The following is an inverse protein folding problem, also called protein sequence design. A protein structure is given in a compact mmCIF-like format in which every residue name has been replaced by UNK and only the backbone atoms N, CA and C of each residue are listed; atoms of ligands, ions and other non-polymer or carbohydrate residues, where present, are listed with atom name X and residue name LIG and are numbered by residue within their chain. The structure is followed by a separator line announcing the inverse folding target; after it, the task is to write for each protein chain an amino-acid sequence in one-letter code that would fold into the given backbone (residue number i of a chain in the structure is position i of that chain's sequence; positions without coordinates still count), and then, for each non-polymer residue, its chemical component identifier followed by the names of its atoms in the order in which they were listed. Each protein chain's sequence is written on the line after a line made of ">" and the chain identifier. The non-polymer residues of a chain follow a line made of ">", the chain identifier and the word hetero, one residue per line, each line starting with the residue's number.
data_IF_285262276756
#
_entry.id   IF_285262276756
#
_cell.length_a   1.000
_cell.length_b   1.000
_cell.length_c   1.000
_cell.angle_alpha   90.00
_cell.angle_beta   90.00
_cell.angle_gamma   90.00
#
_symmetry.space_group_name_H-M   'P 1'
#
loop_
_entity.id
_entity.type
_entity.pdbx_description
1 polymer ?
#
# COMPACT_ATOMS: atom_id res chain seq x y z
N UNK A 1 -13.33 12.55 -6.54
CA UNK A 1 -11.84 12.21 -6.65
C UNK A 1 -11.82 11.88 -5.09
N UNK A 2 -10.81 10.66 -4.99
CA UNK A 2 -10.37 10.77 -3.48
C UNK A 2 -10.09 11.97 -2.66
N UNK A 3 -11.06 12.41 -1.66
CA UNK A 3 -10.72 12.54 -0.28
C UNK A 3 -9.86 12.16 0.41
N UNK A 4 -9.35 13.06 0.83
CA UNK A 4 -8.05 12.58 1.89
C UNK A 4 -8.01 13.32 3.26
N UNK A 5 -8.54 12.73 4.38
CA UNK A 5 -8.12 13.85 5.59
C UNK A 5 -6.25 12.98 6.04
N UNK A 6 -5.79 13.85 6.77
CA UNK A 6 -4.75 14.59 7.22
C UNK A 6 -4.89 15.08 8.77
N UNK A 7 -4.15 14.49 9.83
CA UNK A 7 -3.75 15.20 11.14
C UNK A 7 -3.11 16.31 10.48
N UNK A 8 -3.70 17.25 11.25
CA UNK A 8 -3.04 18.74 11.32
C UNK A 8 -1.77 18.96 11.72
N UNK A 9 -1.37 18.11 13.11
CA UNK A 9 -0.46 18.24 13.57
C UNK A 9 0.67 17.69 13.16
N UNK A 10 0.49 16.62 12.15
CA UNK A 10 1.38 15.85 11.64
C UNK A 10 2.18 16.46 9.99
N UNK A 11 1.03 16.77 9.36
CA UNK A 11 1.54 17.95 8.55
C UNK A 11 2.37 19.33 9.03
N UNK A 12 1.91 19.67 9.99
CA UNK A 12 2.52 20.96 10.49
C UNK A 12 3.91 20.26 11.39
N UNK A 13 4.57 18.90 11.74
CA UNK A 13 5.34 18.64 12.30
C UNK A 13 6.62 18.07 10.98
N UNK A 14 5.40 17.56 9.97
CA UNK A 14 6.17 17.22 8.52
C UNK A 14 6.93 18.81 7.78
N UNK A 15 5.86 19.79 7.48
CA UNK A 15 5.97 21.23 6.65
C UNK A 15 7.32 21.93 7.41
N UNK A 16 7.93 21.87 8.70
CA UNK A 16 9.00 22.58 9.57
C UNK A 16 8.33 24.15 9.10
N UNK A 17 7.05 24.56 9.32
CA UNK A 17 6.86 25.32 9.00
C UNK A 17 6.16 26.63 10.25
N UNK A 18 6.70 28.06 10.01
CA UNK A 18 6.25 28.51 11.24
C UNK A 18 5.34 29.53 11.01
N UNK A 19 4.00 29.50 10.15
CA UNK A 19 3.33 30.11 9.65
C UNK A 19 1.85 28.86 10.14
N UNK A 20 0.64 29.81 10.44
CA UNK A 20 -0.18 29.13 11.31
C UNK A 20 -1.68 28.96 10.45
N UNK A 21 -2.20 27.80 10.95
CA UNK A 21 -3.57 27.09 10.18
C UNK A 21 -4.15 28.29 8.89
N UNK A 22 -4.50 29.54 8.90
CA UNK A 22 -5.16 30.13 8.60
C UNK A 22 -4.24 30.79 7.16
N UNK A 23 -2.73 30.59 6.73
CA UNK A 23 -2.59 30.70 5.70
C UNK A 23 -2.16 29.60 4.91
N UNK A 24 -1.95 28.08 5.41
CA UNK A 24 -2.45 27.21 4.72
C UNK A 24 -3.82 26.52 4.43
N UNK A 25 -4.87 27.79 4.68
CA UNK A 25 -6.27 27.64 4.43
C UNK A 25 -6.41 28.72 3.06
N UNK A 26 -5.59 29.40 2.70
CA UNK A 26 -5.14 30.30 1.56
C UNK A 26 -4.39 29.58 0.54
N UNK A 27 -3.45 29.10 0.92
CA UNK A 27 -2.42 28.24 0.22
C UNK A 27 -2.28 26.86 -0.56
N UNK A 28 -3.13 26.14 0.19
CA UNK A 28 -3.43 24.95 -0.03
C UNK A 28 -4.11 24.70 -1.22
N UNK A 29 -5.46 25.57 -1.68
CA UNK A 29 -6.28 25.12 -2.88
C UNK A 29 -5.37 25.78 -3.92
N UNK A 30 -4.22 26.78 -3.81
CA UNK A 30 -3.56 27.33 -4.99
C UNK A 30 -2.66 26.14 -6.02
N UNK A 31 -2.65 25.27 -4.96
CA UNK A 31 -1.63 23.96 -5.53
C UNK A 31 -2.76 23.25 -6.28
N UNK A 32 -3.75 23.42 -6.84
CA UNK A 32 -4.79 22.81 -7.73
C UNK A 32 -5.06 21.71 -6.89
N UNK A 33 -5.76 21.22 -5.59
CA UNK A 33 -5.88 20.93 -4.84
C UNK A 33 -7.54 21.15 -4.15
N UNK A 34 -8.59 20.54 -3.84
CA UNK A 34 -10.04 21.20 -3.19
C UNK A 34 -9.70 20.68 -1.96
N UNK A 35 -9.77 22.49 -1.10
CA UNK A 35 -9.50 22.24 0.17
C UNK A 35 -10.50 21.97 0.81
N UNK A 36 -11.53 21.06 1.26
CA UNK A 36 -13.23 20.31 1.91
C UNK A 36 -13.15 21.28 3.24
N UNK A 37 -11.75 21.18 4.13
CA UNK A 37 -11.79 21.56 5.18
C UNK A 37 -10.62 21.99 6.30
N UNK A 38 -10.20 22.54 6.87
CA UNK A 38 -8.76 22.31 8.19
C UNK A 38 -9.29 23.00 9.01
N UNK A 39 -8.67 22.23 10.15
CA UNK A 39 -9.11 22.72 11.49
C UNK A 39 -7.71 22.47 12.50
N UNK A 40 -7.31 22.48 13.64
CA UNK A 40 -6.60 22.42 14.45
C UNK A 40 -6.56 20.71 14.64
N UNK A 41 -7.21 19.83 14.05
CA UNK A 41 -7.23 18.23 14.30
C UNK A 41 -7.02 17.90 12.94
N UNK A 42 -7.39 18.34 12.25
CA UNK A 42 -7.95 17.96 10.43
C UNK A 42 -7.57 18.89 9.27
N UNK A 43 -6.90 17.71 8.47
CA UNK A 43 -7.38 19.01 7.14
C UNK A 43 -7.96 17.78 5.90
N UNK A 44 -8.74 18.23 5.45
CA UNK A 44 -9.57 17.48 4.42
C UNK A 44 -9.38 17.77 3.17
N UNK A 45 -8.75 17.00 1.99
CA UNK A 45 -8.41 17.84 0.48
C UNK A 45 -9.04 16.46 -0.24
N UNK A 46 -9.60 16.91 -1.38
CA UNK A 46 -9.95 16.59 -2.55
C UNK A 46 -8.66 16.40 -3.77
N UNK A 47 -8.03 15.50 -3.38
CA UNK A 47 -6.87 14.33 -4.27
C UNK A 47 -7.11 14.30 -5.81
N UNK A 48 -6.31 15.31 -6.59
CA UNK A 48 -6.94 14.76 -8.43
C UNK A 48 -6.26 13.66 -8.48
N UNK A 49 -6.87 12.74 -9.97
CA UNK A 49 -6.66 11.67 -10.00
C UNK A 49 -4.79 11.41 -10.57
N UNK A 50 -4.66 12.51 -10.95
CA UNK A 50 -3.38 12.53 -11.60
C UNK A 50 -1.83 12.73 -10.89
N UNK A 51 -2.08 12.97 -9.29
CA UNK A 51 -1.60 13.17 -8.02
C UNK A 51 -1.42 11.94 -7.28
N UNK A 52 -1.16 10.56 -7.64
CA UNK A 52 -1.21 9.82 -6.85
C UNK A 52 0.19 9.95 -5.41
N UNK A 53 0.84 10.68 -5.83
CA UNK A 53 2.21 11.24 -5.20
C UNK A 53 1.52 12.01 -3.55
N UNK A 54 0.46 12.56 -3.90
CA UNK A 54 0.03 13.12 -2.44
C UNK A 54 -1.49 12.56 -1.66
N UNK A 55 -1.35 11.06 -2.33
CA UNK A 55 -2.65 10.41 -1.33
C UNK A 55 -2.09 10.64 0.56
N UNK A 56 -0.91 10.31 0.02
CA UNK A 56 -0.37 10.33 2.12
C UNK A 56 0.23 11.70 2.25
N UNK A 57 0.17 11.88 3.60
CA UNK A 57 0.07 12.64 4.79
C UNK A 57 2.17 13.22 4.18
N UNK A 58 2.63 12.41 3.79
CA UNK A 58 4.13 13.00 3.25
C UNK A 58 4.74 13.27 2.25
N UNK A 59 3.80 12.92 0.88
CA UNK A 59 3.60 13.23 -0.28
C UNK A 59 3.21 14.35 -0.35
N UNK A 60 2.15 14.72 0.65
CA UNK A 60 1.32 15.96 0.21
C UNK A 60 1.84 16.75 1.07
N UNK A 61 2.80 16.76 2.45
CA UNK A 61 3.49 17.81 2.64
C UNK A 61 4.97 18.29 1.67
N UNK A 62 5.62 17.15 1.25
CA UNK A 62 6.58 17.41 0.17
C UNK A 62 6.41 18.21 -1.19
N UNK A 63 4.70 18.07 -1.14
CA UNK A 63 4.22 18.89 -2.88
C UNK A 63 4.20 20.32 -1.96
N UNK A 64 3.63 20.70 -0.23
CA UNK A 64 3.58 21.60 -0.01
C UNK A 64 4.77 22.50 0.38
N UNK A 65 5.69 21.71 0.98
CA UNK A 65 6.39 22.53 0.74
C UNK A 65 7.76 22.80 -0.14
N UNK A 66 7.67 22.45 -0.81
CA UNK A 66 7.87 22.63 -2.61
C UNK A 66 7.23 23.95 -2.92
N UNK A 67 5.73 24.51 -2.39
CA UNK A 67 4.89 25.37 -2.83
C UNK A 67 5.29 26.44 -2.19
N UNK A 68 5.54 26.52 -1.04
CA UNK A 68 5.32 27.24 0.06
C UNK A 68 7.10 27.85 -0.06
N UNK A 69 8.05 27.09 -0.62
CA UNK A 69 8.95 27.68 -0.90
C UNK A 69 10.30 27.67 0.60
N UNK A 70 9.85 26.48 1.03
CA UNK A 70 10.16 25.61 2.66
C UNK A 70 11.40 24.98 1.97
N UNK A 71 11.44 24.03 1.20
CA UNK A 71 12.80 22.90 0.79
C UNK A 71 11.87 23.10 -1.05
N UNK A 72 13.15 23.77 -1.68
CA UNK A 72 12.71 23.14 -3.07
C UNK A 72 13.70 22.82 -3.91
N UNK A 73 13.19 22.17 -5.36
CA UNK A 73 14.28 21.17 -5.91
C UNK A 73 13.87 20.12 -6.05
N UNK A 74 14.77 19.54 -6.66
CA UNK A 74 14.14 17.80 -6.90
C UNK A 74 15.08 17.11 -5.38
N UNK A 75 14.39 15.92 -5.06
CA UNK A 75 14.40 15.45 -4.10
C UNK A 75 14.68 13.91 -4.60
N UNK A 76 15.98 13.71 -4.11
CA UNK A 76 17.12 12.38 -4.69
C UNK A 76 16.90 11.43 -3.94
N UNK A 77 16.39 10.19 -4.30
CA UNK A 77 15.59 9.05 -3.66
C UNK A 77 16.92 8.37 -4.07
N UNK A 78 17.82 7.87 -2.90
CA UNK A 78 19.07 6.73 -3.49
C UNK A 78 18.49 5.31 -3.67
N UNK A 79 19.12 4.38 -4.45
CA UNK A 79 18.02 3.35 -4.88
C UNK A 79 19.26 2.44 -5.08
N UNK A 80 19.47 1.43 -4.74
CA UNK A 80 20.34 0.38 -5.11
C UNK A 80 20.13 -0.87 -5.00
N UNK A 81 20.88 -2.25 -6.13
CA UNK A 81 20.22 -3.14 -6.30
C UNK A 81 20.32 -4.07 -4.67
N UNK A 82 19.66 -4.87 -4.60
CA UNK A 82 19.49 -5.73 -3.01
C UNK A 82 20.33 -7.19 -3.67
N UNK A 83 20.51 -8.34 -2.88
CA UNK A 83 20.71 -9.32 -2.88
C UNK A 83 19.33 -9.94 -2.81
N UNK A 84 17.98 -9.64 -2.38
CA UNK A 84 17.22 -10.32 -2.60
C UNK A 84 16.35 -10.28 -4.08
N UNK A 85 16.13 -11.70 -4.08
CA UNK A 85 15.80 -11.97 -5.60
C UNK A 85 13.95 -12.27 -5.37
N UNK A 86 13.05 -12.09 -5.88
CA UNK A 86 12.11 -12.49 -6.75
C UNK A 86 12.02 -13.16 -8.06
N UNK A 87 11.59 -14.26 -7.78
CA UNK A 87 11.40 -15.62 -8.58
C UNK A 87 10.02 -15.19 -9.48
N UNK A 88 9.50 -15.14 -10.53
CA UNK A 88 8.73 -15.09 -11.36
C UNK A 88 8.33 -16.30 -12.38
N UNK A 89 7.30 -17.45 -11.62
CA UNK A 89 7.02 -18.63 -12.43
C UNK A 89 5.98 -17.72 -13.42
N UNK A 90 6.01 -18.91 -14.69
CA UNK A 90 4.75 -18.74 -16.02
C UNK A 90 3.78 -19.11 -16.04
N UNK A 91 3.29 -20.18 -14.30
CA UNK A 91 2.23 -20.31 -14.03
C UNK A 91 1.16 -19.34 -13.42
N UNK A 92 1.64 -18.01 -13.62
CA UNK A 92 1.20 -16.59 -13.07
C UNK A 92 0.37 -16.23 -14.20
N UNK A 93 1.25 -16.08 -15.55
CA UNK A 93 0.95 -15.32 -17.37
C UNK A 93 -1.02 -15.58 -16.96
N UNK A 94 -1.76 -16.32 -17.10
CA UNK A 94 -2.66 -16.78 -17.38
C UNK A 94 -4.01 -15.52 -16.38
N UNK A 95 -3.09 -15.86 -15.52
CA UNK A 95 -4.07 -15.34 -14.17
C UNK A 95 -4.10 -13.93 -13.82
N UNK A 96 -2.37 -13.26 -13.65
CA UNK A 96 -1.55 -11.69 -12.75
C UNK A 96 -0.36 -11.86 -13.52
N UNK A 97 0.02 -11.37 -14.44
CA UNK A 97 1.16 -11.98 -15.15
C UNK A 97 2.67 -10.82 -14.97
N UNK A 98 2.21 -9.71 -13.98
CA UNK A 98 2.98 -8.51 -14.29
C UNK A 98 2.67 -8.39 -12.23
N UNK A 99 3.94 -8.49 -11.83
CA UNK A 99 4.69 -7.99 -10.83
C UNK A 99 6.15 -7.32 -10.37
N UNK A 100 6.04 -6.51 -9.23
CA UNK A 100 7.19 -5.57 -8.85
C UNK A 100 7.63 -5.52 -7.43
N UNK A 101 8.60 -5.70 -6.86
CA UNK A 101 8.98 -5.66 -5.46
C UNK A 101 9.70 -4.29 -5.21
N UNK A 102 9.76 -4.11 -4.05
CA UNK A 102 10.91 -2.80 -3.89
C UNK A 102 11.11 -3.46 -2.14
N UNK A 103 12.63 -2.97 -1.97
CA UNK A 103 13.07 -3.12 -0.40
C UNK A 103 13.08 -1.90 0.04
N UNK A 104 12.77 -1.59 1.32
CA UNK A 104 12.95 -0.34 1.98
C UNK A 104 13.90 -0.89 3.38
N UNK A 105 14.99 -0.66 3.50
CA UNK A 105 16.10 -0.76 4.58
C UNK A 105 15.99 0.04 6.02
N UNK A 106 15.86 -0.50 7.42
CA UNK A 106 16.55 0.79 7.93
C UNK A 106 15.11 1.92 8.78
N UNK A 107 13.88 1.50 7.92
CA UNK A 107 12.66 2.16 8.27
C UNK A 107 12.40 1.86 9.91
N UNK A 108 12.09 3.54 10.31
CA UNK A 108 11.69 3.16 11.77
C UNK A 108 9.76 3.69 11.44
N UNK A 109 9.23 2.59 12.02
CA UNK A 109 7.92 2.45 12.28
C UNK A 109 7.71 2.59 13.64
N UNK A 110 6.17 2.97 13.27
CA UNK A 110 5.69 3.61 14.34
C UNK A 110 3.69 3.53 13.76
N UNK A 111 2.98 3.20 15.11
CA UNK A 111 1.58 3.33 14.36
C UNK A 111 0.57 4.37 13.35
N UNK A 112 1.61 5.65 13.40
CA UNK A 112 0.91 6.84 12.78
C UNK A 112 1.42 6.53 11.24
N UNK A 113 2.68 6.31 11.02
CA UNK A 113 3.48 6.07 9.87
C UNK A 113 3.18 4.51 9.00
N UNK A 114 2.60 3.26 9.78
CA UNK A 114 1.89 2.09 9.36
C UNK A 114 1.08 2.61 9.15
N UNK A 115 -0.26 3.48 9.81
CA UNK A 115 -1.21 4.11 9.43
C UNK A 115 -1.27 4.29 8.56
N UNK A 116 -0.48 5.44 8.06
CA UNK A 116 -0.31 6.41 6.40
C UNK A 116 0.11 5.72 5.36
N UNK A 117 0.93 4.59 5.61
CA UNK A 117 1.16 3.24 3.94
C UNK A 117 0.11 2.89 4.08
N UNK A 118 -0.68 2.06 4.90
CA UNK A 118 -1.53 1.38 5.08
C UNK A 118 -2.99 1.78 4.26
N UNK A 119 -3.18 3.69 4.75
CA UNK A 119 -3.87 4.60 3.89
C UNK A 119 -3.95 5.10 2.71
N UNK A 120 -2.37 4.80 2.40
CA UNK A 120 -2.07 5.38 0.80
C UNK A 120 -2.00 4.12 0.48
N UNK A 121 -1.81 2.61 0.32
CA UNK A 121 -2.31 1.33 -0.08
C UNK A 121 -3.57 1.25 -0.27
N UNK A 122 -4.29 1.42 0.54
CA UNK A 122 -6.07 1.42 0.41
C UNK A 122 -6.64 2.40 -0.29
N UNK A 123 -6.15 3.52 -0.72
CA UNK A 123 -6.74 4.60 -1.40
C UNK A 123 -6.13 4.18 -3.04
N UNK A 124 -4.47 3.48 -3.15
CA UNK A 124 -4.06 3.33 -4.32
C UNK A 124 -4.74 1.96 -4.75
N UNK A 125 -5.04 1.08 -3.99
CA UNK A 125 -5.72 -0.32 -4.37
C UNK A 125 -7.17 0.16 -5.12
N UNK A 126 -8.33 1.06 -3.93
CA UNK A 126 -9.39 1.57 -5.14
C UNK A 126 -9.08 2.14 -6.19
N UNK A 127 -8.51 3.40 -6.33
CA UNK A 127 -8.09 4.13 -7.51
C UNK A 127 -8.23 3.63 -8.73
N UNK A 128 -6.14 3.84 -8.38
CA UNK A 128 -5.49 3.22 -9.79
C UNK A 128 -5.22 1.64 -10.01
N UNK A 129 -5.62 0.75 -9.01
CA UNK A 129 -5.68 -0.79 -8.88
C UNK A 129 -7.01 -0.97 -9.19
N UNK A 130 -7.80 0.24 -9.34
CA UNK A 130 -9.33 -0.65 -9.92
C UNK A 130 -9.86 -1.89 -8.90
N UNK A 131 -9.55 -0.81 -7.50
CA UNK A 131 -10.23 -1.93 -6.63
C UNK A 131 -9.44 -3.61 -6.85
N UNK A 132 -8.14 -2.99 -6.97
CA UNK A 132 -7.36 -4.52 -6.77
C UNK A 132 -7.16 -5.04 -8.13
N UNK A 133 -8.29 -4.83 -9.23
CA UNK A 133 -8.26 -5.60 -10.47
C UNK A 133 -7.12 -5.77 -11.01
N UNK A 134 -6.33 -4.21 -11.49
CA UNK A 134 -5.55 -3.77 -12.15
C UNK A 134 -4.04 -3.97 -11.38
N UNK A 135 -3.84 -3.32 -9.87
CA UNK A 135 -2.49 -3.19 -8.86
C UNK A 135 -3.17 -3.74 -7.54
N UNK A 136 -2.48 -4.33 -6.63
CA UNK A 136 -2.70 -5.07 -5.93
C UNK A 136 -0.92 -5.03 -4.98
N UNK A 137 -1.48 -4.19 -3.80
CA UNK A 137 0.01 -3.44 -3.24
C UNK A 137 -0.39 -4.78 -1.87
N UNK A 138 1.21 -5.33 -1.44
CA UNK A 138 1.53 -5.96 -0.29
C UNK A 138 2.81 -5.01 0.47
N UNK A 139 2.56 -5.06 1.76
CA UNK A 139 3.87 -4.48 2.60
C UNK A 139 4.07 -5.69 3.20
N UNK A 140 4.74 -6.24 3.49
CA UNK A 140 5.54 -7.24 4.40
C UNK A 140 6.78 -6.83 5.26
N UNK A 141 6.94 -7.41 6.32
CA UNK A 141 7.76 -7.47 7.22
C UNK A 141 8.82 -8.34 7.22
N UNK A 142 9.90 -8.03 6.47
CA UNK A 142 11.41 -8.65 6.17
C UNK A 142 11.77 -9.42 6.61
N UNK A 143 11.77 -8.76 8.06
CA UNK A 143 12.42 -9.67 9.76
C UNK A 143 11.94 -10.94 9.77
N UNK A 144 10.82 -11.20 9.48
CA UNK A 144 9.36 -11.92 9.39
C UNK A 144 9.66 -13.33 8.47
N UNK A 145 10.56 -13.36 7.38
CA UNK A 145 10.49 -13.63 6.65
C UNK A 145 11.95 -14.63 5.47
N UNK A 146 12.28 -15.11 4.70
CA UNK A 146 13.79 -15.86 4.39
C UNK A 146 13.49 -15.41 2.60
N UNK A 147 14.42 -14.56 2.12
CA UNK A 147 14.54 -14.55 0.62
C UNK A 147 15.01 -16.11 0.41
N UNK A 148 15.39 -16.50 -1.67
CA UNK A 148 14.22 -15.98 -1.96
C UNK A 148 12.93 -15.80 -2.17
N UNK A 149 12.19 -15.02 -2.71
CA UNK A 149 11.04 -14.91 -2.93
C UNK A 149 10.39 -15.98 -4.27
N UNK A 150 9.00 -16.05 -4.09
CA UNK A 150 8.54 -17.20 -5.34
C UNK A 150 7.23 -16.71 -5.76
N UNK A 151 7.05 -15.83 -6.87
CA UNK A 151 5.41 -15.61 -7.22
C UNK A 151 4.76 -16.78 -8.28
N UNK A 152 3.83 -17.55 -7.63
CA UNK A 152 3.38 -18.45 -8.32
C UNK A 152 2.10 -18.99 -8.82
N UNK A 153 1.38 -19.70 -9.09
CA UNK A 153 -0.24 -20.13 -9.23
C UNK A 153 -0.30 -21.23 -8.83
N UNK A 154 -1.05 -22.01 -7.76
CA UNK A 154 -0.84 -23.31 -7.01
C UNK A 154 -2.84 -23.46 -7.23
N UNK A 155 -2.99 -24.79 -7.35
CA UNK A 155 -4.52 -24.80 -6.63
C UNK A 155 -4.79 -24.51 -5.64
N UNK A 156 -6.20 -24.41 -5.51
CA UNK A 156 -6.70 -23.61 -4.08
C UNK A 156 -6.66 -24.41 -2.72
N UNK A 157 -6.74 -25.82 -2.77
CA UNK A 157 -6.49 -26.70 -2.02
C UNK A 157 -5.44 -27.01 -1.76
N UNK A 158 -3.96 -27.11 -2.19
CA UNK A 158 -2.65 -27.28 -2.47
C UNK A 158 -1.93 -26.92 -1.40
N UNK A 159 -2.51 -25.16 -0.67
CA UNK A 159 -1.83 -24.82 0.27
C UNK A 159 -2.39 -24.15 0.80
N UNK A 160 -2.01 -23.82 2.57
CA UNK A 160 -2.91 -23.77 3.31
C UNK A 160 -1.89 -22.05 4.31
N UNK A 161 -2.38 -21.09 4.40
CA UNK A 161 -1.77 -19.85 5.56
C UNK A 161 -2.90 -19.78 6.68
N UNK A 162 -2.16 -19.04 7.91
CA UNK A 162 -3.18 -17.83 8.81
C UNK A 162 -3.12 -16.82 7.33
N UNK A 163 -4.43 -16.33 7.10
CA UNK A 163 -4.95 -15.13 6.83
C UNK A 163 -4.86 -14.16 8.01
N UNK A 164 -4.66 -12.92 7.30
CA UNK A 164 -4.72 -11.66 7.96
C UNK A 164 -6.31 -11.76 9.26
N UNK A 165 -5.72 -11.57 10.56
CA UNK A 165 -6.86 -11.32 11.68
C UNK A 165 -8.17 -12.29 11.86
N UNK A 166 -7.97 -13.83 10.91
CA UNK A 166 -8.41 -14.58 10.97
C UNK A 166 -8.11 -15.89 12.61
N UNK A 167 -6.60 -15.41 12.87
CA UNK A 167 -6.08 -16.79 13.54
C UNK A 167 -5.74 -18.49 13.98
N UNK A 168 -6.58 -18.80 12.59
CA UNK A 168 -6.48 -19.91 11.97
C UNK A 168 -5.71 -20.42 10.65
N UNK A 169 -5.82 -21.28 10.35
CA UNK A 169 -4.77 -21.68 9.14
C UNK A 169 -6.13 -22.32 8.01
N UNK A 170 -5.97 -21.46 6.52
CA UNK A 170 -7.36 -21.81 5.75
C UNK A 170 -6.21 -21.70 4.31
N UNK A 171 -7.07 -22.96 3.72
CA UNK A 171 -6.79 -23.06 2.19
C UNK A 171 -7.31 -21.97 1.27
N UNK A 172 -7.28 -21.70 -0.23
CA UNK A 172 -7.39 -21.08 -0.69
C UNK A 172 -8.42 -20.58 -0.88
N UNK A 173 -9.40 -21.78 -0.97
CA UNK A 173 -11.00 -21.98 -1.09
C UNK A 173 -11.09 -21.29 -0.18
N UNK A 174 -11.12 -21.54 0.87
CA UNK A 174 -11.94 -21.40 2.30
C UNK A 174 -11.49 -20.27 2.65
N UNK A 175 -10.58 -19.40 2.51
CA UNK A 175 -10.37 -17.66 2.32
C UNK A 175 -11.40 -16.73 1.48
N UNK A 176 -11.72 -17.79 0.08
CA UNK A 176 -12.09 -16.72 -0.77
C UNK A 176 -14.15 -17.04 0.03
N UNK A 177 -14.28 -18.20 0.88
CA UNK A 177 -15.52 -18.71 0.95
C UNK A 177 -15.50 -17.84 2.50
N UNK A 178 -14.79 -17.53 3.42
CA UNK A 178 -15.09 -16.81 4.80
C UNK A 178 -14.82 -16.03 5.05
N UNK A 179 -13.00 -15.20 4.74
CA UNK A 179 -12.38 -14.20 4.95
C UNK A 179 -13.41 -12.91 4.30
N UNK A 180 -13.81 -11.39 5.43
CA UNK A 180 -14.28 -10.90 4.68
C UNK A 180 -13.63 -10.43 3.61
N UNK A 181 -11.85 -10.01 3.50
CA UNK A 181 -11.79 -9.81 2.28
C UNK A 181 -11.73 -10.49 0.90
N UNK A 182 -12.10 -12.20 1.25
CA UNK A 182 -12.34 -13.23 0.36
C UNK A 182 -13.28 -13.00 -0.58
N UNK A 183 -14.32 -12.62 0.30
CA UNK A 183 -16.02 -12.69 -0.09
C UNK A 183 -15.79 -11.42 -1.11
N UNK A 184 -15.37 -10.20 -0.65
CA UNK A 184 -15.25 -8.99 -1.08
C UNK A 184 -14.12 -9.06 -2.72
N UNK A 185 -13.43 -9.64 -2.77
CA UNK A 185 -12.56 -9.74 -3.53
C UNK A 185 -12.78 -10.95 -4.78
N UNK A 186 -13.14 -12.15 -4.09
CA UNK A 186 -12.97 -13.68 -5.05
C UNK A 186 -13.55 -13.16 -6.38
N UNK A 187 -14.37 -12.56 -6.86
CA UNK A 187 -14.92 -12.11 -8.19
C UNK A 187 -13.51 -11.89 -8.92
N UNK A 188 -12.52 -11.16 -8.65
CA UNK A 188 -11.39 -10.83 -9.11
C UNK A 188 -10.60 -12.43 -9.60
N UNK A 189 -11.47 -13.14 -9.40
CA UNK A 189 -10.06 -14.75 -9.73
C UNK A 189 -11.14 -15.96 -10.35
N UNK A 190 -12.54 -15.17 -10.60
CA UNK A 190 -13.67 -15.99 -11.06
C UNK A 190 -13.19 -16.66 -12.34
N UNK A 191 -12.97 -18.07 -12.63
CA UNK A 191 -13.04 -18.66 -13.99
C UNK A 191 -11.74 -19.10 -14.17
N UNK A 192 -11.08 -18.93 -12.87
CA UNK A 192 -9.50 -19.26 -12.97
C UNK A 192 -9.99 -20.54 -11.91
N UNK A 193 -8.45 -21.83 -12.25
CA UNK A 193 -8.36 -23.06 -11.99
C UNK A 193 -7.06 -23.24 -10.61
N UNK A 194 -6.42 -22.21 -10.98
CA UNK A 194 -5.40 -21.83 -9.82
C UNK A 194 -4.99 -20.43 -9.54
N UNK A 195 -4.61 -20.05 -8.55
CA UNK A 195 -4.35 -18.95 -7.90
C UNK A 195 -3.04 -18.22 -7.46
N UNK A 196 -2.70 -16.69 -7.49
CA UNK A 196 -1.54 -16.54 -7.64
C UNK A 196 -1.00 -16.30 -5.89
N UNK A 197 0.19 -16.92 -5.66
CA UNK A 197 1.09 -16.90 -4.00
C UNK A 197 2.29 -16.63 -4.12
N UNK A 198 2.70 -15.51 -3.45
CA UNK A 198 3.79 -15.96 -2.70
C UNK A 198 4.48 -16.38 -1.53
N UNK A 199 5.51 -16.83 -1.90
CA UNK A 199 6.10 -17.55 -1.20
C UNK A 199 7.54 -17.35 -0.63
N UNK A 200 8.10 -17.41 0.49
CA UNK A 200 9.82 -17.38 1.03
C UNK A 200 9.93 -18.75 0.67
N UNK A 201 11.67 -18.64 0.48
CA UNK A 201 12.47 -19.75 0.38
C UNK A 201 12.38 -21.00 1.42
N UNK A 202 11.71 -20.87 2.37
CA UNK A 202 11.41 -22.38 3.21
C UNK A 202 9.64 -22.52 2.46
N UNK A 203 8.98 -21.41 1.91
CA UNK A 203 7.72 -22.54 1.94
C UNK A 203 6.53 -21.70 2.35
N UNK A 204 7.06 -20.69 3.02
CA UNK A 204 5.50 -20.03 3.93
C UNK A 204 5.05 -19.23 2.84
N UNK A 205 3.90 -18.70 3.01
CA UNK A 205 2.97 -17.68 2.00
C UNK A 205 3.20 -16.45 2.62
N UNK A 206 3.45 -15.60 2.32
CA UNK A 206 3.21 -13.84 2.69
C UNK A 206 2.26 -13.72 1.96
N UNK A 207 1.77 -13.54 0.84
CA UNK A 207 0.30 -12.80 0.46
C UNK A 207 -0.43 -14.12 -0.52
N UNK A 208 -1.75 -13.82 -0.50
CA UNK A 208 -2.89 -14.69 -1.80
C UNK A 208 -3.49 -13.34 -2.49
N UNK A 209 -2.31 -12.37 -3.41
CA UNK A 209 -2.99 -11.77 -4.20
C UNK A 209 -4.17 -11.99 -4.65
N UNK A 210 -5.03 -10.71 -5.24
CA UNK A 210 -5.44 -9.48 -5.02
C UNK A 210 -5.82 -10.06 -3.47
N UNK A 211 -6.43 -10.50 -3.16
CA UNK A 211 -7.18 -11.14 -1.72
C UNK A 211 -6.92 -10.76 -0.74
N UNK A 212 -5.73 -11.03 -0.04
CA UNK A 212 -5.68 -11.02 1.34
C UNK A 212 -3.59 -11.26 1.78
N UNK A 213 -2.78 -11.07 2.85
CA UNK A 213 -1.97 -10.99 3.22
C UNK A 213 -1.91 -12.38 4.25
N UNK A 214 -0.97 -13.11 4.50
CA UNK A 214 -0.57 -14.06 5.59
C UNK A 214 -0.28 -13.01 7.25
N UNK A 215 -0.44 -13.21 7.89
CA UNK A 215 -0.89 -12.69 9.19
C UNK A 215 0.98 -13.13 10.38
N UNK A 216 1.83 -13.62 9.22
CA UNK A 216 3.01 -14.00 9.24
C UNK A 216 3.54 -12.55 9.36
N UNK A 217 3.58 -12.01 8.11
CA UNK A 217 3.98 -10.55 7.54
C UNK A 217 3.35 -9.47 8.00
N UNK A 218 2.80 -9.33 9.13
CA UNK A 218 1.96 -8.23 9.54
C UNK A 218 2.81 -7.27 9.74
N UNK A 219 2.85 -6.04 9.70
CA UNK A 219 3.38 -4.87 10.05
C UNK A 219 2.81 -4.56 11.81
#
# INVERSE_FOLDING_TARGET
>A
MPSVEYSTCDLMGLLDWKAGIDELREKIPMMGVDLESIDDVKVSVEIFPNRPDMLSIEGFARSLKGFLGVNMGLVNYAVADSDVKLVVEDSVKDIRPAVTAALAEEVVLDNNTVKSVMDMQEKLHLTHGRNRAKVAIGVHDLDKVSPPFTYKAVKPKDISFVPLDMGKKMDLSQILRKHPKGLEFANLLEGKDKYPVFLDSIGEVLSFPPIINGELTKL
#
